data_IF_485270070566
#
_entry.id   IF_485270070566
#
_cell.length_a   1.000
_cell.length_b   1.000
_cell.length_c   1.000
_cell.angle_alpha   90.00
_cell.angle_beta   90.00
_cell.angle_gamma   90.00
#
_symmetry.space_group_name_H-M   'P 1'
#
loop_
_entity.id
_entity.type
_entity.pdbx_description
1 polymer ?
#
# COMPACT_ATOMS: atom_id res chain seq x y z
N UNK A 1 -8.34 -4.79 -19.25
CA UNK A 1 -8.35 -3.17 -18.02
C UNK A 1 -7.76 -3.93 -16.63
N UNK A 2 -8.09 -4.87 -16.37
CA UNK A 2 -8.04 -5.18 -14.51
C UNK A 2 -6.47 -6.15 -14.32
N UNK A 3 -5.98 -6.63 -15.23
CA UNK A 3 -5.19 -7.39 -14.77
C UNK A 3 -3.77 -6.83 -14.25
N UNK A 4 -3.63 -5.89 -15.12
CA UNK A 4 -2.03 -4.55 -15.07
C UNK A 4 -2.63 -4.26 -13.50
N UNK A 5 -3.58 -3.27 -13.38
CA UNK A 5 -3.79 -3.20 -12.47
C UNK A 5 -3.96 -3.54 -11.27
N UNK A 6 -4.67 -4.77 -11.07
CA UNK A 6 -4.01 -6.14 -10.03
C UNK A 6 -3.02 -6.15 -9.45
N UNK A 7 -1.85 -6.40 -10.79
CA UNK A 7 -0.68 -6.85 -10.74
C UNK A 7 -0.45 -5.54 -9.85
N UNK A 8 -0.42 -4.21 -10.49
CA UNK A 8 0.55 -3.19 -9.29
C UNK A 8 0.19 -3.01 -8.29
N UNK A 9 -1.46 -3.32 -7.46
CA UNK A 9 -1.53 -3.01 -6.48
C UNK A 9 -1.38 -4.09 -5.60
N UNK A 10 -0.72 -5.21 -6.28
CA UNK A 10 -0.16 -6.23 -5.44
C UNK A 10 1.60 -6.30 -5.04
N UNK A 11 1.91 -5.53 -5.95
CA UNK A 11 3.41 -4.88 -5.77
C UNK A 11 3.33 -3.23 -4.73
N UNK A 12 2.49 -2.37 -5.17
CA UNK A 12 2.27 -1.51 -3.80
C UNK A 12 1.89 -2.00 -2.47
N UNK A 13 1.24 -3.00 -2.68
CA UNK A 13 0.85 -4.31 -0.75
C UNK A 13 2.44 -4.40 -0.87
N UNK A 14 3.07 -5.62 -1.52
CA UNK A 14 3.80 -5.70 -0.96
C UNK A 14 5.00 -4.74 -0.40
N UNK A 15 5.19 -3.51 -1.07
CA UNK A 15 6.05 -2.88 -0.78
C UNK A 15 5.77 -1.89 0.64
N UNK A 16 4.47 -1.54 1.00
CA UNK A 16 3.65 -1.30 2.01
C UNK A 16 4.04 -2.35 2.84
N UNK A 17 3.88 -3.76 3.08
CA UNK A 17 4.22 -4.83 4.21
C UNK A 17 6.08 -4.28 4.38
N UNK A 18 6.78 -4.00 3.20
CA UNK A 18 7.95 -3.83 3.48
C UNK A 18 8.50 -2.71 3.99
N UNK A 19 7.39 -1.99 4.15
CA UNK A 19 7.97 -0.66 5.08
C UNK A 19 7.66 -1.04 6.66
N UNK A 20 7.18 -2.29 6.84
CA UNK A 20 6.75 -1.81 8.62
C UNK A 20 8.05 -2.28 9.23
N UNK A 21 8.98 -3.69 8.78
CA UNK A 21 10.07 -3.99 9.47
C UNK A 21 11.25 -2.79 9.01
N UNK A 22 11.02 -2.29 8.11
CA UNK A 22 12.11 -1.31 7.90
C UNK A 22 11.94 0.10 8.81
N UNK A 23 10.58 0.31 9.38
CA UNK A 23 10.22 1.11 10.11
C UNK A 23 10.86 0.73 11.62
N UNK A 24 10.83 -0.59 12.04
CA UNK A 24 11.46 -0.80 12.87
C UNK A 24 13.14 -0.88 13.11
N UNK A 25 13.57 -1.02 11.69
CA UNK A 25 15.33 -1.01 11.77
C UNK A 25 15.42 0.71 12.01
N UNK A 26 15.03 1.45 12.06
CA UNK A 26 14.83 2.91 11.83
C UNK A 26 15.64 3.80 13.38
N UNK A 27 16.49 4.30 13.14
CA UNK A 27 17.09 4.98 14.72
C UNK A 27 16.37 5.92 14.95
N UNK A 28 16.00 6.70 14.03
CA UNK A 28 15.27 7.70 14.46
C UNK A 28 13.42 7.75 14.50
N UNK A 29 13.08 7.36 15.72
CA UNK A 29 11.53 7.68 16.37
C UNK A 29 10.66 8.34 15.14
N UNK A 30 11.08 9.27 14.46
CA UNK A 30 10.12 10.73 13.36
C UNK A 30 10.53 9.55 12.01
N UNK A 31 11.69 9.28 11.32
CA UNK A 31 11.49 8.31 10.38
C UNK A 31 11.08 7.03 10.69
N UNK A 32 11.20 6.57 11.44
CA UNK A 32 10.40 4.97 12.14
C UNK A 32 9.14 5.72 11.49
N UNK A 33 7.92 6.54 12.32
CA UNK A 33 6.87 6.55 12.63
C UNK A 33 6.41 7.31 11.06
N UNK A 34 7.35 8.19 9.96
CA UNK A 34 7.11 8.51 8.52
C UNK A 34 6.75 7.04 8.10
N UNK A 35 7.72 6.04 8.16
CA UNK A 35 7.69 4.78 7.40
C UNK A 35 7.06 4.21 7.52
N UNK A 36 6.58 3.70 8.62
CA UNK A 36 5.36 3.33 9.28
C UNK A 36 3.70 3.87 8.61
N UNK A 37 3.79 4.83 8.66
CA UNK A 37 2.71 5.93 8.08
C UNK A 37 2.65 5.82 6.92
N UNK A 38 3.92 6.13 6.21
CA UNK A 38 3.89 5.27 4.56
C UNK A 38 3.82 4.29 4.28
N UNK A 39 3.47 3.45 4.87
CA UNK A 39 3.71 1.71 4.71
C UNK A 39 2.14 1.50 4.96
N UNK A 40 1.14 1.85 5.76
CA UNK A 40 -0.15 2.26 5.91
C UNK A 40 -0.63 2.76 4.94
N UNK A 41 -0.22 3.72 3.99
CA UNK A 41 -0.99 4.61 3.51
C UNK A 41 -0.84 3.80 2.48
N UNK A 42 0.38 3.61 1.86
CA UNK A 42 0.28 2.32 0.19
C UNK A 42 -0.23 1.21 0.56
N UNK A 43 -0.61 0.55 1.50
CA UNK A 43 -1.35 -0.47 2.07
C UNK A 43 -2.80 -0.23 1.80
N UNK A 44 -3.56 1.26 1.86
CA UNK A 44 -5.01 1.43 1.89
C UNK A 44 -4.88 1.52 0.60
N UNK A 45 -4.12 2.36 0.10
CA UNK A 45 -4.16 3.05 -1.69
C UNK A 45 -4.18 1.78 -2.25
N UNK A 46 -3.40 0.25 -1.99
CA UNK A 46 -4.17 -0.66 -2.75
C UNK A 46 -4.70 -1.40 -2.58
N UNK A 47 -5.57 -1.62 -1.19
CA UNK A 47 -7.14 -1.64 -1.31
C UNK A 47 -7.70 -0.64 -2.33
N UNK A 48 -7.79 0.27 -2.21
CA UNK A 48 -8.95 1.09 -2.81
C UNK A 48 -8.93 1.43 -4.17
N UNK A 49 -8.11 1.27 -4.88
CA UNK A 49 -7.74 1.45 -6.15
C UNK A 49 -8.96 -0.06 -6.85
N UNK A 50 -8.53 -1.37 -6.63
CA UNK A 50 -9.47 -2.11 -7.09
C UNK A 50 -11.08 -1.96 -6.16
N UNK A 51 -11.19 -1.54 -5.23
CA UNK A 51 -12.22 -1.64 -4.85
C UNK A 51 -12.94 -0.16 -5.47
N UNK A 52 -12.62 0.85 -5.58
CA UNK A 52 -12.85 2.01 -7.08
C UNK A 52 -13.28 1.35 -8.29
N UNK A 53 -12.49 0.63 -8.83
CA UNK A 53 -12.87 -0.02 -10.26
C UNK A 53 -13.86 -1.15 -9.98
N UNK A 54 -14.05 -2.51 -9.20
CA UNK A 54 -14.82 -2.90 -9.12
C UNK A 54 -16.42 -2.48 -8.81
N UNK A 55 -16.25 -1.12 -8.07
CA UNK A 55 -17.52 -0.73 -7.45
C UNK A 55 -18.40 0.27 -8.81
N UNK A 56 -17.14 0.64 -9.69
CA UNK A 56 -18.42 1.14 -10.72
C UNK A 56 -18.70 -0.07 -11.90
N UNK A 57 -18.32 -1.33 -11.57
CA UNK A 57 -18.92 -2.25 -12.79
C UNK A 57 -20.16 -2.60 -12.34
N UNK A 58 -21.25 -2.16 -11.07
CA UNK A 58 -22.19 -2.60 -11.15
C UNK A 58 -23.40 -1.59 -11.20
N UNK A 59 -22.71 -0.54 -12.49
CA UNK A 59 -24.15 -0.07 -13.17
C UNK A 59 -24.29 -0.39 -14.63
#
# INVERSE_FOLDING_TARGET
MSVLIAIGCLIVFAAGIACYPLAFHMDSDMMSLLVFCAGVLLNCLAFFIPWQLTGHSRK
#
